data_IF_192664504014
#
_entry.id   IF_192664504014
#
_cell.length_a   1.000
_cell.length_b   1.000
_cell.length_c   1.000
_cell.angle_alpha   90.00
_cell.angle_beta   90.00
_cell.angle_gamma   90.00
#
_symmetry.space_group_name_H-M   'P 1'
#
loop_
_entity.id
_entity.type
_entity.pdbx_description
1 polymer ?
#
# COMPACT_ATOMS: atom_id res chain seq x y z
N UNK A 1 -4.52 27.61 -32.51
CA UNK A 1 -4.28 27.17 -30.56
C UNK A 1 -3.75 28.92 -30.49
N UNK A 2 -4.42 28.96 -29.72
CA UNK A 2 -3.96 30.09 -28.82
C UNK A 2 -3.03 30.23 -28.32
N UNK A 3 -2.42 30.86 -28.29
CA UNK A 3 -0.76 30.91 -27.46
C UNK A 3 -0.51 30.61 -25.94
N UNK A 4 -1.81 30.84 -24.99
CA UNK A 4 -2.07 30.76 -24.23
C UNK A 4 -3.11 29.49 -23.45
N UNK A 5 -3.43 28.40 -24.92
CA UNK A 5 -3.85 27.85 -24.29
C UNK A 5 -2.50 26.60 -24.81
N UNK A 6 -1.98 26.28 -25.68
CA UNK A 6 -0.82 25.70 -25.60
C UNK A 6 0.09 25.56 -24.45
N UNK A 7 0.24 27.31 -23.88
CA UNK A 7 0.70 27.32 -22.69
C UNK A 7 0.58 26.36 -21.30
N UNK A 8 -0.56 26.72 -21.41
CA UNK A 8 -0.69 25.56 -20.00
C UNK A 8 -1.25 24.15 -20.30
N UNK A 9 -1.17 23.73 -21.79
CA UNK A 9 -1.05 22.13 -21.88
C UNK A 9 0.42 21.73 -21.68
N UNK A 10 1.40 22.56 -21.79
CA UNK A 10 2.63 22.11 -22.20
C UNK A 10 3.03 22.06 -20.42
N UNK A 11 2.51 22.87 -19.35
CA UNK A 11 2.50 23.17 -18.07
C UNK A 11 1.88 21.69 -17.59
N UNK A 12 0.65 21.44 -17.92
CA UNK A 12 -0.03 20.04 -17.55
C UNK A 12 0.98 18.97 -18.23
N UNK A 13 1.46 18.99 -19.13
CA UNK A 13 2.48 17.80 -19.36
C UNK A 13 3.33 17.91 -18.57
N UNK A 14 3.92 18.90 -18.09
CA UNK A 14 5.23 18.40 -17.32
C UNK A 14 5.00 18.10 -15.83
N UNK A 15 3.58 18.52 -15.36
CA UNK A 15 3.16 18.28 -14.01
C UNK A 15 2.90 16.24 -14.37
N UNK A 16 2.22 16.33 -15.26
CA UNK A 16 2.13 14.41 -15.42
C UNK A 16 3.49 13.47 -15.51
N UNK A 17 4.53 14.66 -16.31
CA UNK A 17 5.94 14.02 -16.28
C UNK A 17 6.57 13.43 -15.12
N UNK A 18 6.50 14.78 -13.99
CA UNK A 18 6.46 15.04 -12.83
C UNK A 18 6.02 13.96 -11.92
N UNK A 19 4.72 13.71 -11.85
CA UNK A 19 3.89 12.37 -11.45
C UNK A 19 4.39 11.25 -11.77
N UNK A 20 4.38 10.69 -12.96
CA UNK A 20 5.20 9.52 -13.53
C UNK A 20 6.66 9.27 -12.77
N UNK A 21 6.93 10.28 -12.94
CA UNK A 21 8.98 10.24 -12.20
C UNK A 21 8.83 9.67 -11.24
N UNK A 22 7.76 10.46 -10.13
CA UNK A 22 7.83 10.26 -8.59
C UNK A 22 7.08 9.27 -8.33
N UNK A 23 6.04 8.26 -9.29
CA UNK A 23 5.36 7.34 -8.72
C UNK A 23 6.34 6.14 -9.14
N UNK A 24 7.12 6.35 -10.14
CA UNK A 24 8.15 5.20 -10.69
C UNK A 24 9.60 4.99 -9.86
N UNK A 25 9.51 5.89 -8.99
CA UNK A 25 10.55 6.49 -8.25
C UNK A 25 10.12 5.38 -7.21
N UNK A 26 8.99 5.99 -6.30
CA UNK A 26 8.25 5.21 -5.65
C UNK A 26 7.86 3.95 -5.26
N UNK A 27 7.55 3.22 -7.00
CA UNK A 27 7.64 1.55 -6.84
C UNK A 27 8.34 0.65 -6.21
N UNK A 28 9.75 1.01 -5.82
CA UNK A 28 10.53 0.72 -4.65
C UNK A 28 10.42 0.67 -3.67
N UNK A 29 9.56 1.62 -2.94
CA UNK A 29 9.33 2.14 -1.48
C UNK A 29 9.25 1.02 -0.54
N UNK A 30 8.06 0.08 -1.26
CA UNK A 30 8.08 -1.21 -0.17
C UNK A 30 8.94 -2.80 -0.15
N UNK A 31 10.16 -2.34 -1.19
CA UNK A 31 10.95 -3.61 -1.09
C UNK A 31 11.88 -2.36 -0.64
N UNK A 32 12.22 -1.30 -0.53
CA UNK A 32 13.22 -0.90 0.54
C UNK A 32 12.88 -0.45 1.86
N UNK A 33 11.75 -1.00 2.16
CA UNK A 33 10.97 -0.75 3.78
C UNK A 33 10.68 -2.26 4.15
N UNK A 34 10.73 -3.21 3.80
CA UNK A 34 10.82 -4.55 3.86
C UNK A 34 10.94 -5.01 4.98
N UNK A 35 11.86 -4.11 5.66
CA UNK A 35 12.22 -4.40 7.34
C UNK A 35 11.52 -3.93 7.95
N UNK A 36 11.15 -2.84 7.97
CA UNK A 36 10.38 -2.15 8.88
C UNK A 36 8.61 -2.59 8.91
N UNK A 37 8.05 -3.66 7.88
CA UNK A 37 7.31 -4.32 7.71
C UNK A 37 7.65 -5.34 9.05
N UNK A 38 8.29 -6.33 8.52
CA UNK A 38 9.06 -7.34 8.77
C UNK A 38 8.66 -7.14 10.93
N UNK A 39 9.64 -5.64 11.10
CA UNK A 39 10.00 -5.64 12.41
C UNK A 39 8.34 -5.00 13.14
N UNK A 40 7.53 -4.46 12.32
CA UNK A 40 5.83 -4.46 12.85
C UNK A 40 5.26 -5.65 13.14
N UNK A 41 5.35 -6.62 12.00
CA UNK A 41 4.81 -8.12 12.30
C UNK A 41 5.03 -8.69 13.12
N UNK A 42 6.42 -8.81 13.65
CA UNK A 42 6.90 -9.35 14.99
C UNK A 42 6.59 -9.05 16.25
N UNK A 43 6.67 -7.57 16.20
CA UNK A 43 5.77 -6.52 17.68
C UNK A 43 4.61 -6.94 17.47
N UNK A 44 4.01 -6.94 16.36
CA UNK A 44 2.46 -7.13 16.34
C UNK A 44 2.06 -8.71 17.05
N UNK A 45 2.70 -9.37 16.40
CA UNK A 45 2.92 -11.14 16.80
C UNK A 45 2.78 -11.52 17.91
N UNK A 46 4.12 -10.36 19.12
CA UNK A 46 4.15 -10.58 20.55
C UNK A 46 2.78 -9.72 21.26
N UNK A 47 2.19 -8.95 21.02
CA UNK A 47 1.22 -7.99 21.31
C UNK A 47 0.10 -9.08 21.31
N UNK A 48 -0.44 -9.51 19.74
CA UNK A 48 -1.37 -10.06 19.37
C UNK A 48 -1.65 -11.35 20.32
N UNK A 49 -0.47 -12.38 20.78
CA UNK A 49 -0.39 -13.59 21.33
C UNK A 49 -0.66 -13.25 23.07
N UNK A 50 -0.57 -12.07 23.46
CA UNK A 50 -1.13 -11.82 25.00
C UNK A 50 -2.10 -10.80 25.09
N UNK A 51 -2.77 -10.34 23.77
CA UNK A 51 -3.95 -9.29 23.80
C UNK A 51 -5.35 -10.57 24.48
N UNK A 52 -5.66 -9.86 25.60
CA UNK A 52 -6.98 -10.73 25.92
C UNK A 52 -8.09 -9.31 26.12
N UNK A 53 -9.01 -9.49 24.82
CA UNK A 53 -10.26 -8.83 24.58
C UNK A 53 -10.90 -8.81 25.98
N UNK A 54 -11.42 -7.34 26.49
CA UNK A 54 -12.39 -7.16 27.19
C UNK A 54 -13.69 -6.80 26.65
N UNK A 55 -14.56 -7.83 26.81
CA UNK A 55 -16.18 -7.79 25.91
C UNK A 55 -16.83 -6.69 27.19
N UNK A 56 -16.64 -5.82 26.44
CA UNK A 56 -17.83 -4.72 27.24
C UNK A 56 -17.41 -2.85 26.87
N UNK A 57 -18.19 -2.46 26.19
CA UNK A 57 -18.48 -0.91 25.93
C UNK A 57 -17.74 -0.22 27.15
N UNK A 58 -17.39 -0.02 27.98
CA UNK A 58 -16.67 0.28 29.66
C UNK A 58 -15.75 -0.16 29.70
N UNK A 59 -15.27 -1.52 29.55
CA UNK A 59 -14.40 -2.33 30.35
C UNK A 59 -14.59 -3.00 31.06
N UNK A 60 -16.14 -3.27 31.43
CA UNK A 60 -16.58 -3.95 32.57
C UNK A 60 -16.94 -5.12 32.47
N UNK A 61 -16.69 -5.90 31.58
CA UNK A 61 -17.27 -7.15 31.19
C UNK A 61 -16.01 -8.30 31.08
N UNK A 62 -16.54 -9.93 30.87
CA UNK A 62 -15.70 -10.75 31.26
C UNK A 62 -14.12 -10.91 30.44
N UNK A 63 -13.48 -11.55 30.72
CA UNK A 63 -11.79 -11.68 30.04
C UNK A 63 -12.40 -12.36 28.85
N UNK A 64 -12.01 -12.11 27.96
CA UNK A 64 -12.27 -12.66 26.45
C UNK A 64 -11.32 -13.55 26.59
N UNK A 65 -11.22 -14.71 26.32
CA UNK A 65 -9.72 -15.71 26.27
C UNK A 65 -9.18 -15.24 25.15
N UNK A 66 -7.64 -15.09 25.44
CA UNK A 66 -6.78 -14.28 24.44
C UNK A 66 -6.45 -15.68 23.02
N UNK A 67 -6.25 -15.13 22.07
CA UNK A 67 -6.68 -15.82 20.71
C UNK A 67 -5.74 -17.34 20.92
N UNK A 68 -4.80 -17.88 22.04
CA UNK A 68 -4.32 -19.16 22.30
C UNK A 68 -5.49 -19.50 22.64
N UNK A 69 -6.47 -19.04 23.73
CA UNK A 69 -6.61 -19.75 24.68
C UNK A 69 -8.54 -19.84 23.52
N UNK A 70 -8.91 -19.05 22.86
CA UNK A 70 -10.07 -18.92 22.15
C UNK A 70 -9.52 -20.29 20.91
N UNK A 71 -8.32 -20.70 20.63
CA UNK A 71 -8.32 -21.43 19.30
C UNK A 71 -7.61 -23.10 19.97
N UNK A 72 -7.70 -22.87 21.19
CA UNK A 72 -6.95 -24.20 22.11
C UNK A 72 -5.07 -24.20 21.28
N UNK A 73 -4.36 -23.02 21.26
CA UNK A 73 -3.25 -23.67 20.70
C UNK A 73 -2.36 -22.94 21.81
N UNK A 74 -1.60 -23.44 21.63
CA UNK A 74 -0.44 -23.86 22.19
C UNK A 74 0.34 -22.19 21.68
N UNK A 75 0.75 -21.39 22.61
CA UNK A 75 1.60 -19.97 22.61
C UNK A 75 2.46 -19.55 21.45
N UNK A 76 3.28 -21.49 20.81
CA UNK A 76 3.84 -20.69 19.94
C UNK A 76 3.15 -20.97 18.26
N UNK A 77 2.32 -21.84 18.56
CA UNK A 77 1.20 -21.99 17.60
C UNK A 77 0.57 -20.64 17.08
N UNK A 78 -0.10 -19.76 18.12
CA UNK A 78 -0.32 -18.94 18.19
C UNK A 78 0.29 -17.73 17.34
N UNK A 79 1.61 -17.36 17.48
CA UNK A 79 2.40 -16.49 17.11
C UNK A 79 3.06 -16.81 15.46
N UNK A 80 3.08 -18.33 15.32
CA UNK A 80 3.66 -18.48 14.20
C UNK A 80 2.40 -18.31 13.57
N UNK A 81 0.70 -18.73 13.64
CA UNK A 81 -0.34 -18.39 13.13
C UNK A 81 -0.70 -16.74 12.75
N UNK A 82 0.01 -16.14 13.18
CA UNK A 82 -0.15 -14.69 13.49
C UNK A 82 0.89 -14.28 12.51
N UNK A 83 2.12 -14.53 12.76
CA UNK A 83 3.08 -13.93 11.88
C UNK A 83 2.69 -14.86 10.23
N UNK A 84 1.99 -16.23 10.05
CA UNK A 84 1.81 -16.37 9.02
C UNK A 84 0.31 -15.24 8.19
N UNK A 85 -0.27 -14.97 9.08
CA UNK A 85 -1.96 -13.76 8.57
C UNK A 85 -1.43 -12.56 8.01
N UNK A 86 -0.31 -12.22 8.59
CA UNK A 86 0.90 -10.94 8.85
C UNK A 86 1.64 -11.30 7.33
N UNK A 87 1.83 -12.08 7.23
CA UNK A 87 2.99 -12.32 5.66
C UNK A 87 1.98 -12.48 4.77
N UNK A 88 0.76 -12.98 5.23
CA UNK A 88 -0.33 -13.27 3.70
C UNK A 88 -0.97 -11.85 3.30
N UNK A 89 -1.12 -10.98 4.40
CA UNK A 89 -1.78 -10.03 4.49
C UNK A 89 -0.91 -8.77 3.50
N UNK A 90 0.97 -8.42 3.87
CA UNK A 90 1.83 -8.37 3.35
C UNK A 90 1.79 -8.44 2.07
N UNK A 91 1.54 -10.32 2.16
CA UNK A 91 1.71 -10.13 0.16
C UNK A 91 0.45 -9.77 -0.86
N UNK A 92 -0.32 -9.75 -0.20
CA UNK A 92 -1.70 -9.25 -0.66
C UNK A 92 -1.90 -8.10 -1.25
N UNK A 93 -1.21 -7.09 0.02
CA UNK A 93 -0.68 -5.30 0.46
C UNK A 93 0.01 -5.43 -0.97
N UNK A 94 1.12 -5.61 -0.81
CA UNK A 94 1.92 -5.76 -1.87
C UNK A 94 1.76 -5.55 -3.19
N UNK A 95 0.77 -6.75 -3.94
CA UNK A 95 0.10 -7.24 -5.50
C UNK A 95 -0.63 -6.08 -5.41
N UNK A 96 -1.57 -5.60 -4.79
CA UNK A 96 -2.65 -4.67 -4.41
C UNK A 96 -1.74 -3.56 -4.54
N UNK A 97 -0.96 -2.91 -4.21
CA UNK A 97 0.00 -1.58 -4.42
C UNK A 97 0.66 -1.52 -5.75
N UNK A 98 1.07 -3.05 -6.16
CA UNK A 98 1.87 -2.97 -7.62
C UNK A 98 1.01 -2.85 -8.87
N UNK A 99 -0.67 -3.30 -8.45
CA UNK A 99 -1.51 -3.12 -9.06
C UNK A 99 -2.11 -1.51 -9.24
N UNK A 100 -2.61 -1.40 -8.31
CA UNK A 100 -2.64 0.26 -8.23
C UNK A 100 -1.66 1.28 -9.32
N UNK A 101 -0.35 0.87 -8.64
CA UNK A 101 0.81 1.40 -9.48
C UNK A 101 0.71 1.63 -10.66
N UNK A 102 0.74 0.13 -11.55
CA UNK A 102 0.49 0.15 -13.05
C UNK A 102 -0.53 0.74 -13.46
N UNK A 103 -1.56 0.68 -12.50
CA UNK A 103 -2.80 1.27 -13.43
C UNK A 103 -3.01 2.79 -13.72
N UNK A 104 -2.13 3.00 -11.95
CA UNK A 104 -1.93 5.07 -12.02
C UNK A 104 -0.87 5.39 -13.17
N UNK A 105 0.05 4.50 -13.50
CA UNK A 105 1.08 5.11 -14.28
C UNK A 105 0.70 4.61 -15.97
N UNK A 106 -0.49 3.94 -16.18
CA UNK A 106 -0.85 3.45 -17.30
C UNK A 106 -1.69 4.95 -17.87
N UNK A 107 -2.90 5.41 -16.85
CA UNK A 107 -3.68 6.33 -16.88
C UNK A 107 -2.96 7.95 -17.31
N UNK A 108 -1.89 8.10 -16.73
CA UNK A 108 -0.99 8.97 -16.56
C UNK A 108 0.07 9.42 -17.64
N UNK A 109 -0.05 8.23 -18.09
CA UNK A 109 0.76 7.76 -19.16
C UNK A 109 -0.53 7.95 -20.85
N UNK A 110 -1.13 7.68 -20.98
CA UNK A 110 -2.44 7.87 -21.91
C UNK A 110 -2.90 9.21 -21.65
N UNK A 111 -3.13 10.07 -20.83
CA UNK A 111 -3.17 11.43 -20.55
C UNK A 111 -2.31 12.39 -21.49
N UNK A 112 -1.10 11.51 -20.86
CA UNK A 112 0.76 12.21 -21.44
C UNK A 112 0.38 12.17 -22.90
N UNK A 113 0.03 10.96 -23.83
CA UNK A 113 -0.26 11.00 -25.20
C UNK A 113 -1.50 11.78 -25.64
N UNK A 114 -2.50 11.85 -24.41
CA UNK A 114 -3.84 12.68 -25.76
C UNK A 114 -3.15 14.32 -25.42
N UNK A 115 -2.49 14.63 -24.53
CA UNK A 115 -1.90 15.91 -24.49
C UNK A 115 -0.40 16.11 -25.93
N UNK A 116 0.12 15.00 -25.96
CA UNK A 116 1.35 15.58 -26.92
C UNK A 116 0.48 15.18 -28.39
N UNK A 117 -0.52 14.48 -28.46
CA UNK A 117 -1.49 14.44 -29.45
C UNK A 117 -2.46 15.72 -29.77
N UNK A 118 -2.62 16.55 -28.80
CA UNK A 118 -3.01 17.88 -29.14
C UNK A 118 -2.43 18.90 -29.45
N UNK A 119 -1.18 18.89 -28.62
CA UNK A 119 -0.03 19.98 -29.20
C UNK A 119 0.71 19.71 -30.49
N UNK A 120 0.77 18.14 -31.32
CA UNK A 120 1.17 17.94 -32.35
C UNK A 120 2.50 17.34 -32.21
N UNK A 121 3.10 17.12 -30.82
CA UNK A 121 3.86 17.07 -30.52
C UNK A 121 4.74 15.50 -31.02
N UNK A 122 4.81 14.78 -32.10
CA UNK A 122 4.95 13.20 -32.25
C UNK A 122 6.57 13.12 -31.54
N UNK A 123 6.76 12.54 -30.32
CA UNK A 123 8.00 11.85 -29.94
C UNK A 123 7.45 10.23 -30.00
N UNK A 124 8.33 10.23 -31.38
CA UNK A 124 9.02 9.07 -31.88
C UNK A 124 9.72 8.20 -30.32
#
# INVERSE_FOLDING_TARGET
MDSEIRYYREKELLAIEGKIYTTEQGRKYFVKNIYKIIGVGIVFSFLGAKYKGRSGYNGSGPLQPSLAEALELSYIETVLLIAFFYTLVCFIAHFAWEYQDKKKIKKLENRRREIENELGIKVN
#
